data_IF_292415191915
#
_entry.id   IF_292415191915
#
_cell.length_a   1.000
_cell.length_b   1.000
_cell.length_c   1.000
_cell.angle_alpha   90.00
_cell.angle_beta   90.00
_cell.angle_gamma   90.00
#
_symmetry.space_group_name_H-M   'P 1'
#
loop_
_entity.id
_entity.type
_entity.pdbx_description
1 polymer ?
#
# COMPACT_ATOMS: atom_id res chain seq x y z
N UNK A 1 8.21 -8.05 -10.77
CA UNK A 1 8.74 -9.40 -11.37
C UNK A 1 8.00 -10.43 -10.96
N UNK A 2 8.50 -10.77 -9.78
CA UNK A 2 8.11 -12.20 -9.07
C UNK A 2 6.61 -12.80 -8.95
N UNK A 3 5.70 -11.09 -8.40
CA UNK A 3 4.54 -11.61 -8.33
C UNK A 3 3.70 -12.11 -9.53
N UNK A 4 3.78 -10.98 -10.66
CA UNK A 4 3.07 -11.08 -12.00
C UNK A 4 3.90 -12.19 -13.06
N UNK A 5 4.66 -12.83 -12.62
CA UNK A 5 4.65 -13.86 -13.36
C UNK A 5 4.28 -15.16 -13.50
N UNK A 6 3.48 -15.04 -13.02
CA UNK A 6 2.47 -16.15 -13.15
C UNK A 6 1.32 -15.51 -14.26
N UNK A 7 1.00 -14.15 -14.26
CA UNK A 7 -0.03 -13.62 -15.39
C UNK A 7 0.43 -13.75 -16.53
N UNK A 8 -0.65 -13.84 -17.47
CA UNK A 8 -0.85 -14.19 -18.63
C UNK A 8 0.52 -13.32 -19.01
N UNK A 9 1.11 -13.27 -21.04
CA UNK A 9 2.20 -12.49 -21.28
C UNK A 9 1.50 -11.44 -21.64
N UNK A 10 0.09 -11.10 -22.09
CA UNK A 10 -0.92 -10.18 -22.66
C UNK A 10 -1.20 -9.12 -21.25
N UNK A 11 -1.09 -9.89 -20.20
CA UNK A 11 -1.06 -9.30 -18.46
C UNK A 11 0.43 -8.86 -18.02
N UNK A 12 0.78 -8.71 -18.80
CA UNK A 12 2.81 -8.23 -17.50
C UNK A 12 2.92 -7.68 -16.94
N UNK A 13 3.32 -7.75 -15.69
CA UNK A 13 3.33 -6.89 -14.51
C UNK A 13 3.75 -5.63 -15.31
N UNK A 14 3.59 -4.13 -14.72
CA UNK A 14 3.91 -3.17 -14.95
C UNK A 14 4.35 -1.95 -13.45
N UNK A 15 5.06 -1.47 -13.56
CA UNK A 15 5.42 -0.40 -12.96
C UNK A 15 5.21 0.72 -13.50
N UNK A 16 4.26 2.07 -13.03
CA UNK A 16 3.64 3.20 -14.00
C UNK A 16 4.20 4.10 -13.21
N UNK A 17 4.54 4.99 -13.70
CA UNK A 17 5.07 6.46 -13.51
C UNK A 17 4.74 7.52 -13.66
N UNK A 18 3.79 8.51 -12.97
CA UNK A 18 3.25 9.42 -13.38
C UNK A 18 4.15 10.93 -12.44
N UNK A 19 4.85 12.00 -13.02
CA UNK A 19 5.58 13.04 -12.59
C UNK A 19 4.90 14.31 -13.29
N UNK A 20 4.64 15.13 -11.96
CA UNK A 20 4.09 16.53 -12.34
C UNK A 20 4.60 17.47 -11.54
N UNK A 21 5.44 18.84 -12.34
CA UNK A 21 6.10 19.53 -12.40
C UNK A 21 7.68 19.64 -11.17
N UNK A 22 7.98 18.16 -12.34
CA UNK A 22 9.60 17.81 -11.27
C UNK A 22 10.57 18.29 -11.77
N UNK A 23 10.57 19.49 -12.63
CA UNK A 23 11.45 20.48 -12.73
C UNK A 23 11.26 21.88 -12.25
N UNK A 24 10.32 22.17 -11.38
CA UNK A 24 10.03 23.39 -9.99
C UNK A 24 11.24 22.56 -8.81
N UNK A 25 12.28 22.20 -8.46
CA UNK A 25 12.99 22.12 -7.64
C UNK A 25 12.92 22.60 -6.29
N UNK A 26 12.39 24.19 -6.46
CA UNK A 26 12.15 24.73 -5.11
C UNK A 26 10.71 24.21 -4.32
N UNK A 27 9.75 23.57 -5.11
CA UNK A 27 9.01 22.99 -4.26
C UNK A 27 8.86 21.56 -3.73
N UNK A 28 8.71 21.77 -2.73
CA UNK A 28 8.38 19.99 -1.67
C UNK A 28 7.70 19.16 -2.66
N UNK A 29 8.51 17.67 -2.56
CA UNK A 29 7.91 16.54 -3.45
C UNK A 29 6.93 15.77 -2.59
N UNK A 30 6.10 15.52 -3.38
CA UNK A 30 5.45 14.40 -2.28
C UNK A 30 5.28 12.88 -3.43
N UNK A 31 5.55 11.87 -3.26
CA UNK A 31 5.19 10.83 -3.10
C UNK A 31 3.72 9.56 -2.97
N UNK A 32 3.29 9.30 -3.72
CA UNK A 32 1.96 8.80 -3.56
C UNK A 32 2.44 7.36 -4.51
N UNK A 33 2.09 6.10 -3.37
CA UNK A 33 2.39 5.07 -3.62
C UNK A 33 1.32 3.98 -3.72
N UNK A 34 1.13 3.00 -4.53
CA UNK A 34 -0.19 2.28 -4.96
C UNK A 34 0.01 1.16 -4.95
N UNK A 35 -0.81 -0.01 -4.35
CA UNK A 35 -0.89 -1.35 -4.43
C UNK A 35 -1.86 -1.61 -5.73
N UNK A 36 -1.57 -1.93 -6.68
CA UNK A 36 -2.35 -2.76 -8.16
C UNK A 36 -2.54 -4.13 -8.69
N UNK A 37 -3.32 -4.79 -7.47
CA UNK A 37 -3.40 -5.93 -7.80
C UNK A 37 -3.83 -5.90 -8.72
N UNK A 38 -4.40 -6.20 -9.99
CA UNK A 38 -5.61 -6.53 -10.48
C UNK A 38 -6.73 -7.24 -10.48
N UNK A 39 -5.80 -8.32 -10.18
CA UNK A 39 -6.92 -9.83 -9.47
C UNK A 39 -5.47 -10.60 -8.53
N UNK A 40 -6.54 -10.83 -6.95
CA UNK A 40 -5.57 -11.93 -6.25
C UNK A 40 -6.34 -13.13 -6.21
N UNK A 41 -5.65 -13.85 -6.44
CA UNK A 41 -6.05 -15.60 -6.29
C UNK A 41 -5.33 -16.19 -5.41
N UNK A 42 -4.16 -15.55 -4.86
CA UNK A 42 -3.53 -15.40 -3.16
C UNK A 42 -2.43 -16.49 -3.77
N UNK A 43 -2.15 -16.69 -5.62
CA UNK A 43 -1.19 -17.34 -5.55
C UNK A 43 -1.47 -19.15 -5.68
N UNK A 44 -0.47 -19.39 -4.84
CA UNK A 44 -0.26 -21.05 -5.06
C UNK A 44 -0.85 -21.57 -3.73
N UNK A 45 -0.97 -20.31 -2.69
CA UNK A 45 -1.81 -20.43 -1.35
C UNK A 45 -3.06 -19.94 -1.59
N UNK A 46 -3.92 -20.13 -1.96
CA UNK A 46 -5.08 -20.26 -3.14
C UNK A 46 -5.66 -19.93 -2.21
N UNK A 47 -6.64 -18.55 -2.32
CA UNK A 47 -7.99 -18.37 -1.39
C UNK A 47 -9.12 -19.83 -2.02
N UNK A 48 -9.47 -19.27 -0.37
CA UNK A 48 -11.47 -19.76 -0.48
C UNK A 48 -12.05 -18.99 -1.41
N UNK A 49 -12.78 -19.53 -2.17
CA UNK A 49 -13.62 -18.81 -3.08
C UNK A 49 -14.31 -17.65 -2.96
N UNK A 50 -14.92 -17.52 -1.26
CA UNK A 50 -15.75 -16.62 -1.15
C UNK A 50 -14.28 -15.37 -0.37
N UNK A 51 -12.96 -15.71 -0.22
CA UNK A 51 -12.20 -15.05 -0.02
C UNK A 51 -11.74 -14.16 -1.41
N UNK A 52 -12.20 -14.83 -2.30
CA UNK A 52 -11.66 -14.79 -3.77
C UNK A 52 -12.35 -13.76 -4.70
N UNK A 53 -13.57 -14.10 -4.03
CA UNK A 53 -14.70 -12.94 -5.35
C UNK A 53 -14.69 -11.86 -4.78
N UNK A 54 -14.50 -10.80 -4.22
CA UNK A 54 -14.09 -9.60 -4.33
C UNK A 54 -12.81 -9.05 -4.74
N UNK A 55 -11.56 -10.09 -5.48
CA UNK A 55 -10.50 -9.80 -5.37
C UNK A 55 -10.10 -8.78 -6.52
N UNK A 56 -10.91 -8.70 -7.49
CA UNK A 56 -11.29 -7.00 -8.32
C UNK A 56 -10.75 -5.99 -7.71
N UNK A 57 -11.29 -5.88 -6.42
CA UNK A 57 -10.82 -4.51 -5.48
C UNK A 57 -9.28 -4.35 -4.93
N UNK A 58 -8.57 -5.16 -5.18
CA UNK A 58 -7.18 -5.48 -4.69
C UNK A 58 -6.10 -4.36 -5.26
N UNK A 59 -6.78 -3.55 -6.63
CA UNK A 59 -5.84 -2.29 -7.14
C UNK A 59 -6.51 -1.32 -6.41
N UNK A 60 -7.28 -1.51 -5.22
CA UNK A 60 -7.62 -0.07 -4.96
C UNK A 60 -6.67 0.64 -3.97
N UNK A 61 -5.46 0.03 -4.05
CA UNK A 61 -4.36 1.37 -3.66
C UNK A 61 -4.29 1.95 -4.72
N UNK A 62 -3.85 1.80 -5.77
CA UNK A 62 -3.52 2.00 -6.79
C UNK A 62 -4.52 3.12 -7.60
N UNK A 63 -5.85 2.92 -7.36
CA UNK A 63 -6.89 3.86 -7.69
C UNK A 63 -6.66 5.12 -6.63
N UNK A 64 -6.75 4.79 -5.32
CA UNK A 64 -6.63 6.22 -4.19
C UNK A 64 -5.24 6.66 -4.80
N UNK A 65 -3.93 6.19 -5.36
CA UNK A 65 -3.02 6.74 -5.49
C UNK A 65 -2.87 7.69 -6.94
N UNK A 66 -3.65 7.41 -7.98
CA UNK A 66 -3.92 8.02 -8.87
C UNK A 66 -5.06 9.07 -9.05
N UNK A 67 -6.26 9.10 -8.03
CA UNK A 67 -7.03 9.64 -7.41
C UNK A 67 -6.75 10.82 -6.78
N UNK A 68 -5.80 10.84 -5.61
CA UNK A 68 -5.18 11.83 -4.95
C UNK A 68 -4.41 12.90 -5.80
N UNK A 69 -3.54 11.75 -7.11
CA UNK A 69 -2.27 12.09 -7.98
C UNK A 69 -3.29 13.35 -8.54
N UNK A 70 -4.37 13.12 -9.27
CA UNK A 70 -5.63 13.82 -10.06
C UNK A 70 -5.91 15.34 -9.35
N UNK A 71 -6.24 14.88 -8.01
CA UNK A 71 -6.64 15.75 -7.04
C UNK A 71 -5.84 16.93 -6.83
N UNK A 72 -4.58 16.93 -6.83
CA UNK A 72 -3.45 17.28 -6.49
C UNK A 72 -2.97 18.43 -7.60
N UNK A 73 -2.85 17.93 -9.34
CA UNK A 73 -2.54 18.03 -10.24
C UNK A 73 -3.92 19.53 -10.44
N UNK A 74 -5.08 19.01 -10.12
CA UNK A 74 -6.74 20.10 -10.44
C UNK A 74 -6.31 20.80 -9.73
N UNK A 75 -6.18 20.53 -8.59
CA UNK A 75 -6.21 21.92 -7.66
C UNK A 75 -5.17 22.55 -7.51
N UNK A 76 -3.95 22.22 -8.67
CA UNK A 76 -2.96 22.91 -8.58
C UNK A 76 -1.76 23.39 -7.77
N UNK A 77 -1.74 22.76 -6.52
CA UNK A 77 -1.28 22.50 -5.29
C UNK A 77 0.46 22.86 -5.75
N UNK A 78 1.16 23.50 -4.70
CA UNK A 78 2.44 24.46 -5.12
C UNK A 78 3.16 22.84 -4.40
N UNK A 79 3.64 21.89 -4.59
CA UNK A 79 4.01 20.73 -4.84
C UNK A 79 4.85 19.85 -6.12
N UNK A 80 5.84 19.47 -6.34
CA UNK A 80 6.31 18.55 -6.80
C UNK A 80 5.37 17.18 -6.80
N UNK A 81 5.20 16.15 -7.75
CA UNK A 81 4.31 14.80 -7.89
C UNK A 81 4.89 14.23 -8.53
N UNK A 82 5.28 12.67 -7.15
CA UNK A 82 5.41 11.42 -8.40
C UNK A 82 4.24 10.86 -7.88
N UNK A 83 4.10 10.56 -8.69
CA UNK A 83 2.78 8.65 -8.35
C UNK A 83 3.39 7.65 -9.06
N UNK A 84 3.60 6.22 -8.07
CA UNK A 84 3.81 5.39 -8.02
C UNK A 84 2.86 3.87 -8.34
N UNK A 85 2.47 3.39 -9.15
CA UNK A 85 1.57 2.45 -8.92
C UNK A 85 2.08 0.81 -9.68
N UNK A 86 2.49 -0.02 -8.58
CA UNK A 86 2.77 -1.39 -9.30
C UNK A 86 1.67 -2.24 -9.48
N UNK A 87 1.36 -2.63 -10.60
CA UNK A 87 0.75 -2.94 -11.38
C UNK A 87 0.61 -4.50 -11.95
N UNK A 88 -0.37 -5.39 -11.20
CA UNK A 88 0.51 -6.76 -11.36
C UNK A 88 -0.69 -7.69 -11.53
N UNK A 89 -0.59 -8.95 -11.41
CA UNK A 89 -2.01 -9.99 -11.42
C UNK A 89 -1.48 -11.05 -10.37
N UNK A 90 -1.46 -11.37 -9.53
CA UNK A 90 -1.42 -12.46 -8.89
C UNK A 90 -2.41 -13.99 -9.23
N UNK A 91 -1.77 -14.75 -9.73
CA UNK A 91 -2.28 -15.83 -10.46
C UNK A 91 -1.46 -17.02 -10.13
N UNK A 92 -2.63 -18.32 -9.89
CA UNK A 92 -2.04 -19.58 -10.45
C UNK A 92 -1.52 -20.36 -12.12
N UNK A 93 -0.20 -20.06 -11.76
CA UNK A 93 0.61 -21.16 -12.99
C UNK A 93 1.77 -21.76 -12.65
N UNK A 94 2.43 -22.46 -13.73
CA UNK A 94 3.52 -22.92 -13.60
C UNK A 94 4.81 -21.98 -13.21
N UNK A 95 4.48 -21.20 -13.74
CA UNK A 95 5.61 -19.79 -13.53
C UNK A 95 5.27 -19.52 -11.94
N UNK A 96 4.17 -19.15 -11.47
CA UNK A 96 4.03 -18.56 -10.32
C UNK A 96 5.27 -18.98 -9.08
N UNK A 97 5.59 -17.79 -8.31
CA UNK A 97 6.51 -17.76 -7.47
C UNK A 97 6.16 -18.60 -5.89
N UNK A 98 6.56 -19.27 -5.26
CA UNK A 98 6.53 -20.45 -4.05
C UNK A 98 6.77 -19.98 -2.70
N UNK A 99 5.69 -20.68 -1.92
CA UNK A 99 6.63 -20.62 -0.57
C UNK A 99 7.77 -21.40 -0.22
N UNK A 100 9.08 -20.52 0.12
CA UNK A 100 10.21 -21.09 0.42
C UNK A 100 10.98 -20.01 -0.48
N UNK A 101 10.65 -20.12 -1.44
CA UNK A 101 11.63 -19.01 -2.93
C UNK A 101 12.01 -17.59 -1.76
N UNK A 102 13.26 -17.20 -2.44
CA UNK A 102 13.68 -15.95 -1.85
C UNK A 102 14.06 -15.38 -2.89
N UNK A 103 13.61 -13.89 -2.90
CA UNK A 103 13.62 -13.28 -3.78
C UNK A 103 14.43 -11.76 -3.53
N UNK A 104 14.93 -11.13 -4.18
CA UNK A 104 15.70 -10.16 -4.34
C UNK A 104 14.65 -8.73 -4.81
N UNK A 105 14.53 -7.83 -3.48
CA UNK A 105 14.01 -6.74 -3.71
C UNK A 105 14.52 -5.58 -4.28
N UNK A 106 14.24 -4.53 -5.32
CA UNK A 106 14.72 -3.72 -5.49
C UNK A 106 15.74 -2.69 -4.72
N UNK A 107 15.87 -3.07 -3.38
CA UNK A 107 16.45 -2.53 -2.51
C UNK A 107 17.92 -3.20 -2.02
N UNK A 108 17.33 -4.23 -2.90
CA UNK A 108 18.89 -4.91 -2.74
C UNK A 108 18.68 -5.93 -1.33
N UNK A 109 17.65 -6.28 -0.31
CA UNK A 109 17.09 -6.82 0.37
C UNK A 109 16.62 -8.43 0.35
N UNK A 110 16.86 -9.30 0.34
CA UNK A 110 16.38 -11.01 0.18
C UNK A 110 14.96 -10.66 1.18
N UNK A 111 13.56 -11.78 0.38
CA UNK A 111 12.88 -11.88 0.85
C UNK A 111 12.49 -13.25 0.99
N UNK A 112 12.47 -14.36 1.79
CA UNK A 112 12.07 -15.23 1.72
C UNK A 112 9.95 -14.96 2.03
N UNK A 113 9.75 -16.09 0.95
CA UNK A 113 8.37 -16.24 1.03
C UNK A 113 7.49 -17.56 1.53
N UNK A 114 7.18 -17.04 2.49
CA UNK A 114 6.16 -17.68 3.41
C UNK A 114 4.65 -17.94 3.18
N UNK A 115 4.26 -16.95 2.32
CA UNK A 115 3.30 -16.91 1.95
C UNK A 115 3.00 -15.91 0.55
N UNK A 116 2.23 -16.90 -0.34
CA UNK A 116 2.08 -16.16 -1.84
C UNK A 116 0.76 -15.17 -2.05
N UNK A 117 0.09 -15.24 -0.60
CA UNK A 117 -1.13 -14.45 -0.45
C UNK A 117 -0.72 -13.22 0.41
N UNK A 118 0.55 -13.01 0.44
CA UNK A 118 0.87 -11.78 1.15
C UNK A 118 2.04 -10.66 -0.13
N UNK A 119 1.63 -11.06 -1.48
CA UNK A 119 2.12 -10.57 -2.78
C UNK A 119 2.83 -8.71 -2.64
N UNK A 120 1.00 -8.13 -1.94
CA UNK A 120 0.77 -7.03 -1.97
C UNK A 120 1.75 -6.53 -1.73
N UNK A 121 2.59 -6.65 -0.16
CA UNK A 121 3.85 -6.01 0.25
C UNK A 121 5.10 -5.97 -0.42
N UNK A 122 5.16 -7.12 -1.38
CA UNK A 122 6.20 -7.43 -2.50
C UNK A 122 6.45 -6.15 -2.83
N UNK A 123 5.12 -6.26 -4.08
CA UNK A 123 5.13 -4.93 -5.15
C UNK A 123 5.04 -3.75 -4.63
N UNK A 124 5.05 -3.20 -3.01
CA UNK A 124 4.65 -2.06 -2.75
C UNK A 124 6.10 -2.01 -1.73
N UNK A 125 6.80 -3.17 -2.25
CA UNK A 125 8.69 -2.93 -1.14
C UNK A 125 9.48 -2.17 -2.27
N UNK A 126 9.16 -3.11 -3.56
CA UNK A 126 9.92 -1.82 -4.79
C UNK A 126 9.39 -0.88 -5.19
N UNK A 127 7.80 -0.58 -5.40
CA UNK A 127 7.14 0.50 -5.66
C UNK A 127 7.95 1.84 -4.46
N UNK A 128 7.82 1.42 -2.61
CA UNK A 128 8.25 2.54 -2.27
C UNK A 128 9.92 2.59 -2.11
N UNK A 129 10.47 1.53 -2.37
CA UNK A 129 12.25 1.73 -2.66
C UNK A 129 12.45 2.30 -3.99
N UNK A 130 11.66 2.46 -4.80
CA UNK A 130 11.16 3.64 -5.91
C UNK A 130 11.16 4.96 -5.83
N UNK A 131 10.17 4.87 -4.96
CA UNK A 131 9.58 6.31 -4.45
C UNK A 131 10.74 7.90 -4.08
N UNK A 132 11.50 6.37 -2.97
CA UNK A 132 12.64 7.18 -2.03
C UNK A 132 13.91 7.00 -3.13
N UNK A 133 14.10 6.52 -4.15
CA UNK A 133 15.14 7.44 -5.48
C UNK A 133 14.70 8.68 -5.79
N UNK A 134 13.42 9.18 -5.56
CA UNK A 134 13.38 10.68 -5.69
C UNK A 134 13.15 11.90 -4.67
N UNK A 135 13.96 11.40 -3.43
CA UNK A 135 14.13 11.94 -2.26
C UNK A 135 12.93 12.68 -1.99
N UNK A 136 11.42 12.06 -1.72
CA UNK A 136 10.54 12.73 -1.69
C UNK A 136 10.65 13.18 0.15
N UNK A 137 9.86 14.70 0.17
CA UNK A 137 9.82 15.16 1.37
C UNK A 137 8.56 14.47 2.03
N UNK A 138 7.53 13.79 1.59
CA UNK A 138 6.13 12.93 1.86
C UNK A 138 5.88 11.90 1.09
N UNK A 139 5.99 11.55 1.57
CA UNK A 139 5.13 9.49 0.84
C UNK A 139 4.02 8.83 2.05
N UNK A 140 2.70 9.02 0.69
CA UNK A 140 1.84 8.82 1.23
C UNK A 140 1.65 7.29 0.15
N UNK A 141 1.54 6.20 1.05
CA UNK A 141 1.22 4.62 0.08
C UNK A 141 -0.27 4.12 0.79
N UNK A 142 -0.79 3.76 -0.27
CA UNK A 142 -2.39 2.91 -0.21
C UNK A 142 -2.51 1.38 -0.76
N UNK A 143 -2.55 0.61 0.18
CA UNK A 143 -2.97 -0.55 -0.25
C UNK A 143 -3.92 -1.15 0.49
N UNK A 144 -5.17 -2.29 -0.35
CA UNK A 144 -5.63 -3.51 -0.04
C UNK A 144 -5.15 -4.48 0.66
N UNK A 145 -4.56 -4.40 1.56
CA UNK A 145 -2.87 -5.17 2.10
C UNK A 145 -3.43 -6.73 3.09
N UNK A 146 -3.95 -6.25 4.18
CA UNK A 146 -4.62 -7.51 5.49
C UNK A 146 -5.74 -7.22 5.83
N UNK A 147 -6.37 -8.49 5.64
CA UNK A 147 -7.66 -8.74 5.96
C UNK A 147 -7.68 -8.61 7.57
N UNK A 148 -6.42 -8.74 8.19
CA UNK A 148 -6.31 -8.39 9.73
C UNK A 148 -6.98 -6.93 9.95
N UNK A 149 -6.65 -5.90 8.88
CA UNK A 149 -6.93 -4.32 9.22
C UNK A 149 -8.32 -4.40 9.16
N UNK A 150 -9.51 -5.29 8.54
CA UNK A 150 -10.71 -5.58 8.64
C UNK A 150 -10.92 -6.22 9.65
N UNK A 151 -10.33 -7.33 10.28
CA UNK A 151 -10.95 -7.94 11.09
C UNK A 151 -10.61 -6.93 12.63
N UNK A 152 -9.59 -5.97 12.79
CA UNK A 152 -9.53 -5.51 13.76
C UNK A 152 -10.67 -4.11 13.82
N UNK A 153 -10.55 -3.29 12.66
CA UNK A 153 -11.64 -2.02 12.36
C UNK A 153 -12.38 -1.94 11.55
N UNK A 154 -13.21 -3.00 11.21
CA UNK A 154 -13.69 -3.27 10.25
C UNK A 154 -14.07 -2.64 9.18
N UNK A 155 -14.66 -2.96 7.90
CA UNK A 155 -14.83 -2.22 6.57
C UNK A 155 -14.37 -0.72 6.62
N UNK A 156 -14.98 0.13 7.78
CA UNK A 156 -15.29 1.68 7.32
C UNK A 156 -13.86 2.31 8.10
N UNK A 157 -13.13 1.68 8.22
CA UNK A 157 -12.33 2.65 9.37
C UNK A 157 -10.86 1.98 9.05
N UNK A 158 -10.08 2.84 8.38
CA UNK A 158 -8.54 1.81 7.77
C UNK A 158 -7.53 2.33 8.89
N UNK A 159 -6.70 1.50 9.35
CA UNK A 159 -5.64 2.00 10.36
C UNK A 159 -4.67 2.80 9.12
N UNK A 160 -4.42 3.26 9.86
CA UNK A 160 -3.23 4.28 9.57
C UNK A 160 -1.66 4.03 10.40
N UNK A 161 -0.87 3.95 9.25
CA UNK A 161 0.91 3.63 10.12
C UNK A 161 1.48 4.81 9.95
N UNK A 162 2.23 5.32 10.90
CA UNK A 162 3.46 5.93 11.08
C UNK A 162 4.11 6.41 12.08
N UNK A 163 5.46 7.04 12.03
CA UNK A 163 6.42 7.13 13.08
C UNK A 163 6.53 8.46 13.21
N UNK A 164 6.02 9.20 12.30
CA UNK A 164 6.16 10.63 12.35
C UNK A 164 4.83 11.50 12.81
N UNK A 165 4.76 12.08 14.35
CA UNK A 165 3.77 12.65 14.91
C UNK A 165 2.77 13.28 14.65
N UNK A 166 3.85 14.61 13.51
CA UNK A 166 3.68 15.48 13.06
C UNK A 166 2.40 15.63 12.08
N UNK A 167 2.65 14.49 11.22
CA UNK A 167 2.31 13.96 9.94
C UNK A 167 0.90 12.93 10.57
N UNK A 168 1.16 11.97 11.61
CA UNK A 168 -0.34 11.34 12.14
C UNK A 168 -1.23 12.51 13.00
N UNK A 169 -0.79 13.53 13.59
CA UNK A 169 -1.93 14.51 13.74
C UNK A 169 -2.39 15.19 12.96
N UNK A 170 -1.69 15.73 11.82
CA UNK A 170 -2.61 15.95 10.82
C UNK A 170 -3.33 15.48 10.09
N UNK A 171 -3.05 14.61 9.39
CA UNK A 171 -3.84 13.21 8.93
C UNK A 171 -5.04 13.05 9.43
N UNK A 172 -5.30 12.70 10.47
CA UNK A 172 -6.38 12.36 11.77
C UNK A 172 -7.48 13.79 12.02
N UNK A 173 -6.80 15.19 12.01
CA UNK A 173 -7.31 16.34 12.07
C UNK A 173 -7.78 16.40 10.86
N UNK A 174 -7.30 16.14 9.87
CA UNK A 174 -8.10 16.77 8.21
C UNK A 174 -8.97 15.42 7.93
N UNK A 175 -8.98 13.98 8.52
CA UNK A 175 -10.19 13.14 8.43
C UNK A 175 -11.65 13.58 8.93
N UNK A 176 -11.18 14.41 10.08
CA UNK A 176 -12.33 14.72 11.60
C UNK A 176 -13.20 15.85 10.30
N UNK A 177 -12.16 16.58 9.46
CA UNK A 177 -12.76 18.07 8.84
C UNK A 177 -13.54 17.78 7.85
N UNK A 178 -13.44 16.47 6.91
CA UNK A 178 -13.55 15.92 6.07
C UNK A 178 -14.66 14.67 6.25
N UNK A 179 -14.64 14.36 7.40
CA UNK A 179 -15.79 12.94 7.72
C UNK A 179 -14.76 11.73 6.99
N UNK A 180 -13.75 11.82 6.62
CA UNK A 180 -13.11 10.35 5.97
C UNK A 180 -12.14 9.71 6.93
N UNK A 181 -12.87 8.87 7.85
CA UNK A 181 -11.78 8.54 9.16
C UNK A 181 -10.56 7.55 8.45
N UNK A 182 -9.95 7.38 9.81
CA UNK A 182 -8.67 7.27 9.87
C UNK A 182 -8.16 6.36 11.43
N UNK A 183 -7.99 5.69 11.78
CA UNK A 183 -7.52 5.45 12.94
C UNK A 183 -6.00 4.52 12.88
N UNK A 184 -5.18 5.49 13.64
CA UNK A 184 -3.89 5.73 14.03
C UNK A 184 -3.86 3.94 14.37
N UNK A 185 -3.05 3.11 14.30
CA UNK A 185 -2.07 1.71 14.59
C UNK A 185 -1.19 2.12 15.04
N UNK A 186 -0.42 1.09 15.47
CA UNK A 186 0.98 1.57 16.10
C UNK A 186 1.74 0.61 15.18
N UNK A 187 3.18 0.95 15.46
CA UNK A 187 4.27 0.60 14.40
C UNK A 187 5.65 -0.07 15.50
N UNK A 188 4.23 -1.64 15.94
CA UNK A 188 4.96 -1.86 17.20
C UNK A 188 6.89 -2.93 17.38
N UNK A 189 7.62 -2.22 17.81
CA UNK A 189 9.09 -2.63 17.27
C UNK A 189 9.30 -3.93 17.59
N UNK A 190 8.22 -4.86 18.87
CA UNK A 190 8.87 -5.62 19.43
C UNK A 190 8.36 -6.84 18.33
N UNK A 191 7.07 -6.53 17.09
CA UNK A 191 6.84 -7.45 16.14
C UNK A 191 7.51 -7.37 15.18
N UNK A 192 8.95 -7.04 14.92
CA UNK A 192 9.53 -6.90 14.06
C UNK A 192 10.15 -8.37 14.18
N UNK A 193 10.81 -8.83 15.15
CA UNK A 193 11.00 -10.45 15.24
C UNK A 193 10.46 -11.36 14.40
N UNK A 194 8.34 -11.24 14.07
CA UNK A 194 8.17 -12.17 13.71
C UNK A 194 8.22 -12.09 12.21
N UNK A 195 9.17 -10.71 11.32
CA UNK A 195 9.48 -11.04 10.32
C UNK A 195 11.13 -11.94 9.95
N UNK A 196 11.87 -12.24 10.92
CA UNK A 196 13.09 -12.75 10.92
C UNK A 196 13.17 -14.36 10.06
N UNK A 197 13.99 -14.30 9.48
CA UNK A 197 14.28 -15.78 8.81
C UNK A 197 15.72 -16.37 8.96
N UNK A 198 16.13 -17.37 8.72
CA UNK A 198 17.54 -18.08 8.71
C UNK A 198 17.91 -18.37 7.41
N UNK A 199 17.45 -17.87 6.66
CA UNK A 199 17.76 -17.46 5.11
C UNK A 199 17.55 -16.53 4.21
N UNK A 200 17.17 -15.99 4.50
CA UNK A 200 17.25 -14.13 3.84
C UNK A 200 16.93 -12.90 4.89
N UNK A 201 17.13 -12.02 4.31
CA UNK A 201 17.19 -10.67 5.40
C UNK A 201 15.56 -10.50 6.10
N UNK A 202 14.84 -10.92 5.72
CA UNK A 202 12.98 -10.62 6.12
C UNK A 202 12.51 -12.00 5.44
N UNK A 203 11.27 -12.19 6.24
CA UNK A 203 10.43 -13.21 5.21
C UNK A 203 9.25 -12.16 5.10
N UNK A 204 8.05 -12.07 4.14
CA UNK A 204 7.02 -11.56 3.64
C UNK A 204 5.91 -12.13 4.69
N UNK A 205 5.88 -12.81 5.40
CA UNK A 205 4.58 -12.85 6.62
C UNK A 205 5.16 -13.44 7.59
N UNK A 206 4.17 -13.51 8.64
CA UNK A 206 4.82 -13.61 10.41
C UNK A 206 3.25 -15.04 10.55
N UNK A 207 3.97 -15.78 9.81
CA UNK A 207 3.37 -17.15 9.84
C UNK A 207 3.59 -17.81 11.16
N UNK A 208 4.68 -18.02 11.34
CA UNK A 208 5.10 -18.92 12.80
C UNK A 208 4.18 -17.88 13.77
N UNK A 209 3.72 -16.66 13.85
CA UNK A 209 2.76 -16.16 14.75
C UNK A 209 1.10 -15.23 14.38
N UNK A 210 0.94 -16.01 13.55
CA UNK A 210 -0.65 -15.87 12.88
C UNK A 210 -1.51 -14.53 13.41
N UNK A 211 -0.78 -13.65 14.11
CA UNK A 211 -1.35 -12.57 15.10
C UNK A 211 -0.57 -11.55 14.21
N UNK A 212 -1.24 -9.70 14.76
CA UNK A 212 -1.17 -8.88 14.60
C UNK A 212 -0.71 -8.55 13.00
N UNK A 213 -1.39 -9.08 12.06
CA UNK A 213 -1.00 -9.02 10.39
C UNK A 213 -0.70 -7.51 9.90
N UNK A 214 -1.81 -7.16 10.51
CA UNK A 214 -1.46 -5.46 9.73
C UNK A 214 -0.59 -4.51 10.07
N UNK A 215 0.25 -4.94 11.87
CA UNK A 215 1.05 -4.16 12.13
C UNK A 215 1.97 -4.82 11.59
N UNK A 216 2.46 -5.94 11.53
CA UNK A 216 3.22 -6.98 10.68
C UNK A 216 3.74 -6.51 9.52
N UNK A 217 2.37 -6.60 8.84
CA UNK A 217 2.88 -5.83 7.31
C UNK A 217 3.32 -4.25 6.98
N UNK A 218 2.91 -3.48 8.02
CA UNK A 218 3.23 -2.07 8.54
C UNK A 218 4.65 -2.39 8.83
N UNK A 219 5.47 -2.70 9.70
CA UNK A 219 6.62 -3.14 9.49
C UNK A 219 7.74 -3.37 8.89
N UNK A 220 6.96 -4.41 7.70
CA UNK A 220 7.75 -4.87 6.47
C UNK A 220 7.59 -3.61 5.86
N UNK A 221 6.85 -3.17 5.35
CA UNK A 221 6.94 -1.95 4.60
C UNK A 221 7.64 -1.04 4.74
N UNK A 222 7.55 -0.11 6.32
CA UNK A 222 8.45 0.49 7.17
C UNK A 222 10.34 -0.03 6.71
N UNK A 223 10.59 -0.87 6.18
CA UNK A 223 11.86 -1.41 5.70
C UNK A 223 12.38 -0.39 4.71
N UNK A 224 11.09 -0.45 4.03
CA UNK A 224 11.13 -0.20 2.15
C UNK A 224 10.91 1.35 1.84
N UNK A 225 10.36 1.50 2.96
CA UNK A 225 9.73 3.10 2.91
C UNK A 225 11.28 4.05 2.89
N UNK A 226 11.05 5.34 1.57
CA UNK A 226 11.59 5.87 2.18
C UNK A 226 12.75 6.59 3.35
N UNK A 227 13.78 7.05 2.90
CA UNK A 227 14.26 7.64 4.42
C UNK A 227 14.34 8.74 4.48
N UNK A 228 14.27 9.59 3.60
CA UNK A 228 13.80 11.19 3.62
C UNK A 228 12.17 11.14 3.61
N UNK A 229 12.52 12.72 4.22
CA UNK A 229 10.58 13.11 4.44
C UNK A 229 9.80 12.16 5.34
N UNK A 230 8.56 12.79 5.70
CA UNK A 230 7.99 11.52 6.36
C UNK A 230 7.38 10.49 5.40
N UNK A 231 6.65 9.21 5.84
CA UNK A 231 5.79 8.31 5.02
C UNK A 231 4.67 8.24 6.21
N UNK A 232 3.63 7.61 5.54
CA UNK A 232 2.65 7.53 6.13
C UNK A 232 1.78 5.88 5.10
N UNK A 233 1.52 4.85 5.81
CA UNK A 233 0.60 3.61 4.88
C UNK A 233 -0.76 3.69 5.32
N UNK A 234 -1.80 3.81 4.80
CA UNK A 234 -3.22 3.38 4.73
C UNK A 234 -3.11 2.04 4.08
N UNK A 235 -3.51 0.94 5.10
CA UNK A 235 -4.50 -0.58 4.80
C UNK A 235 -5.79 -0.48 4.84
N UNK A 236 -5.59 -0.12 3.42
CA UNK A 236 -7.68 0.15 3.06
C UNK A 236 -8.23 -1.47 2.65
N UNK A 237 -9.88 -1.18 3.01
CA UNK A 237 -10.43 -1.88 2.48
C UNK A 237 -10.79 -1.54 0.61
N UNK A 238 -10.96 -0.76 0.66
CA UNK A 238 -11.63 -0.11 -0.74
C UNK A 238 -13.10 -1.03 -1.41
N UNK A 239 -13.65 -1.49 -0.38
CA UNK A 239 -15.13 -2.33 -0.79
C UNK A 239 -16.16 -1.83 0.24
N UNK A 240 -17.08 -1.12 -0.55
CA UNK A 240 -18.70 -1.31 0.70
C UNK A 240 -19.44 -2.09 0.51
N UNK A 241 -19.54 -3.09 1.90
CA UNK A 241 -20.17 -4.83 1.66
C UNK A 241 -21.63 -4.74 0.93
N UNK A 242 -22.07 -3.45 1.56
CA UNK A 242 -24.17 -3.17 1.37
C UNK A 242 -24.11 -1.66 1.36
N UNK A 243 -24.84 -1.47 0.31
CA UNK A 243 -25.37 0.01 0.55
C UNK A 243 -26.07 0.71 1.31
N UNK A 244 -25.60 1.88 1.97
CA UNK A 244 -26.09 2.61 2.93
C UNK A 244 -26.29 4.02 2.11
N UNK A 245 -26.68 5.11 2.99
CA UNK A 245 -27.00 6.43 2.31
C UNK A 245 -25.69 7.37 1.83
N UNK A 246 -25.65 7.73 0.38
CA UNK A 246 -24.77 8.49 0.12
C UNK A 246 -23.20 7.16 -0.49
N UNK A 247 -23.84 5.99 -0.05
CA UNK A 247 -22.08 5.18 -0.11
C UNK A 247 -23.47 3.34 -0.81
N UNK A 248 -23.07 3.59 -2.14
CA UNK A 248 -23.33 2.34 -3.08
C UNK A 248 -22.46 0.99 -2.51
N UNK A 249 -23.23 -0.16 -2.30
CA UNK A 249 -22.22 -1.28 -2.59
C UNK A 249 -21.32 -1.38 -3.95
N UNK A 250 -20.52 -1.87 -3.26
CA UNK A 250 -18.85 -1.49 -4.43
C UNK A 250 -17.67 -1.12 -4.05
N UNK A 251 -16.95 -0.54 -4.96
CA UNK A 251 -15.88 0.03 -4.88
C UNK A 251 -15.94 1.64 -4.15
N UNK A 252 -15.23 1.38 -2.89
CA UNK A 252 -15.36 2.73 -1.74
C UNK A 252 -13.84 3.46 -1.58
N UNK A 253 -14.11 4.98 -1.98
CA UNK A 253 -12.85 5.54 -1.30
C UNK A 253 -12.89 6.22 -0.01
N UNK A 254 -11.53 5.50 0.63
CA UNK A 254 -11.11 5.66 2.21
C UNK A 254 -9.97 6.81 2.20
N UNK A 255 -9.69 7.33 2.84
CA UNK A 255 -8.76 8.42 3.49
C UNK A 255 -8.09 9.04 2.58
N UNK A 256 -9.30 9.23 1.11
CA UNK A 256 -8.49 10.01 0.06
C UNK A 256 -8.52 11.07 0.36
N UNK A 257 -10.07 11.82 0.93
CA UNK A 257 -10.24 12.95 1.45
C UNK A 257 -9.62 13.64 2.24
N UNK A 258 -9.15 12.79 3.45
CA UNK A 258 -8.28 13.40 4.55
C UNK A 258 -7.26 13.31 4.03
N UNK A 259 -6.42 12.60 2.90
CA UNK A 259 -5.47 12.76 2.38
C UNK A 259 -5.12 14.03 1.63
N UNK A 260 -6.39 14.44 0.72
CA UNK A 260 -6.34 15.64 -0.14
C UNK A 260 -6.35 16.96 0.65
N UNK A 261 -7.54 16.86 1.83
CA UNK A 261 -7.07 17.82 2.74
C UNK A 261 -6.19 18.34 3.56
N UNK A 262 -5.24 17.26 4.02
CA UNK A 262 -4.07 17.43 4.69
C UNK A 262 -2.96 18.24 3.64
N UNK A 263 -2.99 17.66 2.66
CA UNK A 263 -1.88 18.26 1.68
C UNK A 263 -2.09 19.29 1.17
N UNK A 264 -3.69 19.79 1.39
CA UNK A 264 -4.12 21.59 1.26
C UNK A 264 -4.00 21.98 2.17
N UNK A 265 -3.88 21.95 3.47
CA UNK A 265 -3.47 22.12 4.80
C UNK A 265 -1.95 22.77 5.04
N UNK A 266 -1.04 21.53 4.56
CA UNK A 266 -0.28 21.40 4.70
C UNK A 266 0.90 22.76 3.66
N UNK A 267 0.58 22.50 2.31
CA UNK A 267 1.25 23.11 1.36
C UNK A 267 0.18 24.48 0.21
N UNK A 268 -0.97 24.98 1.24
CA UNK A 268 -1.46 26.55 0.89
C UNK A 268 -1.52 26.77 2.26
#
# INVERSE_FOLDING_TARGET
HAVGRAAAPHRAPRVLEIGWKLDQTDLPLVALVGKGVVFDTGGLDLKPAAGMRNMKKDMGGSAHALALGRLVMEANLPVRLVVIVAAVENAVSADAFRPGDILNSRKGLTIEIGNTDAEGRLILADALTRAGEHEPDLTLDFATLTGAARVALGPELPPLYTDDEVLAAGLLAAAGRVRDPLWRMPLWPGYRAALDTEIADLKNDSSAWAQAGSVTAALFLQKFAPTTGAWAHMDIFAWNPRARPGFPEGGEAQALRACFQYLRTQFC
#
